data_IF_445292230624
#
_entry.id   IF_445292230624
#
_cell.length_a   1.000
_cell.length_b   1.000
_cell.length_c   1.000
_cell.angle_alpha   90.00
_cell.angle_beta   90.00
_cell.angle_gamma   90.00
#
_symmetry.space_group_name_H-M   'P 1'
#
loop_
_entity.id
_entity.type
_entity.pdbx_description
1 polymer ?
#
# COMPACT_ATOMS: atom_id res chain seq x y z
N UNK A 1 2.32 -20.43 -8.93
CA UNK A 1 2.09 -21.51 -10.67
C UNK A 1 3.04 -20.69 -11.15
N UNK A 2 3.94 -21.59 -12.41
CA UNK A 2 4.99 -21.12 -13.73
C UNK A 2 4.10 -21.54 -14.34
N UNK A 3 4.37 -20.85 -15.73
CA UNK A 3 3.87 -20.98 -16.81
C UNK A 3 2.14 -20.65 -17.33
N UNK A 4 1.64 -20.38 -16.21
CA UNK A 4 0.31 -20.44 -15.97
C UNK A 4 -0.62 -19.50 -15.53
N UNK A 5 -1.80 -19.30 -15.92
CA UNK A 5 -2.71 -18.51 -14.96
C UNK A 5 -4.01 -19.48 -14.49
N UNK A 6 -4.41 -19.49 -13.03
CA UNK A 6 -5.14 -20.31 -12.53
C UNK A 6 -6.45 -19.27 -11.89
N UNK A 7 -8.09 -19.58 -12.70
CA UNK A 7 -8.68 -18.51 -12.83
C UNK A 7 -9.35 -18.78 -11.70
N UNK A 8 -9.36 -20.28 -10.42
CA UNK A 8 -9.80 -20.25 -9.42
C UNK A 8 -8.71 -18.81 -8.23
N UNK A 9 -8.25 -18.71 -7.88
CA UNK A 9 -7.67 -17.83 -7.77
C UNK A 9 -7.94 -15.78 -7.33
N UNK A 10 -8.90 -15.86 -8.50
CA UNK A 10 -9.07 -14.75 -8.80
C UNK A 10 -11.25 -14.37 -9.18
N UNK A 11 -11.43 -13.08 -9.27
CA UNK A 11 -13.08 -13.51 -9.41
C UNK A 11 -12.97 -11.78 -10.42
N UNK A 12 -13.98 -12.26 -11.49
CA UNK A 12 -14.21 -11.03 -12.76
C UNK A 12 -12.96 -11.54 -13.63
N UNK A 13 -11.90 -10.77 -14.38
CA UNK A 13 -11.33 -10.24 -15.79
C UNK A 13 -10.30 -9.70 -14.83
N UNK A 14 -9.54 -10.09 -15.29
CA UNK A 14 -7.52 -9.87 -15.02
C UNK A 14 -7.47 -8.31 -15.97
N UNK A 15 -7.15 -7.33 -15.54
CA UNK A 15 -6.21 -5.99 -15.92
C UNK A 15 -5.20 -5.84 -15.99
N UNK A 16 -4.71 -5.87 -17.89
CA UNK A 16 -3.45 -5.72 -18.11
C UNK A 16 -2.78 -4.25 -17.77
N UNK A 17 -1.58 -3.97 -17.02
CA UNK A 17 -1.22 -3.00 -16.45
C UNK A 17 0.33 -3.02 -17.40
N UNK A 18 0.52 -2.02 -17.65
CA UNK A 18 1.98 -2.06 -18.64
C UNK A 18 2.87 -1.34 -17.49
N UNK A 19 4.64 -2.18 -17.80
CA UNK A 19 5.77 -1.85 -17.07
C UNK A 19 6.17 -0.27 -17.47
N UNK A 20 6.39 0.17 -16.77
CA UNK A 20 6.85 1.99 -16.60
C UNK A 20 8.52 1.56 -16.67
N UNK A 21 9.37 0.37 -16.00
CA UNK A 21 10.95 0.24 -15.91
C UNK A 21 10.66 -1.34 -16.34
N UNK A 22 11.59 -1.80 -16.84
CA UNK A 22 11.75 -3.52 -17.24
C UNK A 22 12.72 -3.73 -16.07
N UNK A 23 13.07 -3.19 -15.03
CA UNK A 23 14.05 -3.72 -13.63
C UNK A 23 13.43 -4.03 -12.71
N UNK A 24 12.24 -3.90 -12.18
CA UNK A 24 11.45 -4.49 -11.08
C UNK A 24 10.11 -4.43 -12.15
N UNK A 25 9.20 -4.96 -11.23
CA UNK A 25 7.87 -5.33 -11.62
C UNK A 25 7.36 -3.76 -11.62
N UNK A 26 7.61 -2.85 -11.97
CA UNK A 26 7.59 -1.02 -11.77
C UNK A 26 6.21 -0.95 -12.86
N UNK A 27 5.00 0.01 -12.23
CA UNK A 27 3.63 -0.20 -12.83
C UNK A 27 3.70 1.75 -12.03
N UNK A 28 2.83 2.15 -13.18
CA UNK A 28 2.20 3.92 -12.39
C UNK A 28 0.68 3.68 -11.52
N UNK A 29 0.86 4.23 -10.63
CA UNK A 29 0.25 4.17 -10.12
C UNK A 29 -0.62 5.86 -9.97
N UNK A 30 -2.00 5.64 -10.18
CA UNK A 30 -2.34 7.45 -10.45
C UNK A 30 -2.99 8.11 -9.91
N UNK A 31 -3.31 7.62 -8.36
CA UNK A 31 -3.42 8.12 -7.13
C UNK A 31 -3.80 7.02 -6.02
N UNK A 32 -3.53 8.24 -4.66
CA UNK A 32 -3.83 7.05 -3.41
C UNK A 32 -4.62 7.45 -2.71
N UNK A 33 -5.93 7.32 -2.24
CA UNK A 33 -6.92 8.09 -1.50
C UNK A 33 -7.41 7.27 -0.72
N UNK A 34 -7.71 7.96 0.53
CA UNK A 34 -8.14 7.73 2.02
C UNK A 34 -9.68 8.78 2.02
N UNK A 35 -10.71 7.84 2.23
CA UNK A 35 -12.01 8.84 2.46
C UNK A 35 -12.41 9.58 0.90
N UNK A 36 -12.09 9.09 -0.48
CA UNK A 36 -12.07 9.24 -1.78
C UNK A 36 -11.01 10.69 -1.90
N UNK A 37 -10.30 11.45 -1.22
CA UNK A 37 -9.85 12.58 -1.32
C UNK A 37 -8.15 11.41 -1.56
N UNK A 38 -7.36 12.83 -2.31
CA UNK A 38 -6.48 11.91 -2.97
C UNK A 38 -5.60 12.41 -2.00
N UNK A 39 -4.59 11.83 -1.44
CA UNK A 39 -3.52 12.16 -0.01
C UNK A 39 -1.95 11.66 -0.19
N UNK A 40 -2.23 11.32 -1.59
CA UNK A 40 -0.45 10.90 -2.42
C UNK A 40 -0.91 10.80 -3.60
N UNK A 41 0.21 10.63 -4.42
CA UNK A 41 0.54 10.33 -5.74
C UNK A 41 -0.43 11.08 -6.37
N UNK A 42 -1.03 12.47 -6.23
CA UNK A 42 -1.63 13.40 -6.42
C UNK A 42 -1.58 13.71 -8.38
N UNK A 43 -0.15 13.51 -8.62
CA UNK A 43 0.17 13.46 -9.97
C UNK A 43 0.76 12.16 -10.67
N UNK A 44 0.57 11.29 -10.10
CA UNK A 44 0.71 9.85 -10.27
C UNK A 44 2.05 9.81 -9.58
N UNK A 45 2.38 8.43 -9.70
CA UNK A 45 3.64 7.88 -9.06
C UNK A 45 3.62 6.65 -9.31
N UNK A 46 5.46 6.32 -8.97
CA UNK A 46 5.44 5.15 -9.86
C UNK A 46 5.03 4.02 -8.05
N UNK A 47 5.21 2.69 -8.92
CA UNK A 47 5.05 1.59 -7.91
C UNK A 47 5.71 0.31 -8.43
N UNK A 48 6.55 -0.64 -6.87
CA UNK A 48 7.30 -1.95 -7.65
C UNK A 48 6.11 -2.82 -7.26
N UNK A 49 5.67 -3.66 -7.40
CA UNK A 49 5.55 -5.14 -6.81
C UNK A 49 6.50 -6.31 -6.22
N UNK A 50 6.09 -6.06 -5.18
CA UNK A 50 7.27 -6.71 -4.72
C UNK A 50 6.76 -8.36 -3.75
N UNK A 51 7.10 -9.09 -4.11
CA UNK A 51 6.45 -10.58 -2.98
C UNK A 51 7.64 -10.48 -1.70
N UNK A 52 8.96 -9.92 -2.25
CA UNK A 52 9.71 -9.76 -0.89
C UNK A 52 9.56 -8.83 -0.12
N UNK A 53 8.77 -7.81 0.07
CA UNK A 53 8.51 -6.81 1.11
C UNK A 53 6.97 -7.40 1.81
N UNK A 54 6.73 -7.22 3.27
CA UNK A 54 6.05 -7.93 3.66
C UNK A 54 4.83 -6.36 3.82
N UNK A 55 5.37 -5.26 4.08
CA UNK A 55 4.55 -4.22 4.41
C UNK A 55 3.95 -3.27 3.39
N UNK A 56 3.62 -2.22 3.34
CA UNK A 56 3.45 -0.76 1.90
C UNK A 56 4.54 -0.52 2.53
N UNK A 57 5.30 0.30 1.71
CA UNK A 57 6.15 1.06 1.71
C UNK A 57 6.06 2.17 0.49
N UNK A 58 6.13 3.69 1.92
CA UNK A 58 6.15 4.63 0.40
C UNK A 58 7.12 5.78 1.12
N UNK A 59 6.96 7.20 0.43
CA UNK A 59 7.60 8.17 0.47
C UNK A 59 6.83 8.52 2.04
N UNK A 60 8.10 8.95 2.85
CA UNK A 60 8.07 9.61 4.60
C UNK A 60 6.60 10.93 4.58
N UNK A 61 6.64 11.83 3.42
CA UNK A 61 5.41 12.81 3.52
C UNK A 61 3.97 12.11 3.38
N UNK A 62 3.93 11.29 2.64
CA UNK A 62 2.49 10.35 2.14
C UNK A 62 1.81 9.26 3.24
N UNK A 63 3.13 8.37 3.70
CA UNK A 63 2.72 7.60 4.85
C UNK A 63 2.32 8.71 5.97
N UNK A 64 3.12 9.41 6.46
CA UNK A 64 2.84 10.92 7.72
C UNK A 64 1.23 11.17 7.41
N UNK A 65 1.04 11.20 6.10
CA UNK A 65 -0.79 11.93 6.04
C UNK A 65 -1.67 10.79 5.87
N UNK A 66 -1.53 9.06 5.73
CA UNK A 66 -1.79 8.08 5.79
C UNK A 66 -2.10 7.94 7.59
N UNK A 67 -1.25 7.65 8.32
CA UNK A 67 -0.83 7.68 9.51
C UNK A 67 -1.86 8.97 10.31
N UNK A 68 -1.86 10.03 9.76
CA UNK A 68 -3.03 10.71 9.99
C UNK A 68 -4.24 10.98 10.21
N UNK A 69 -4.32 10.10 8.98
CA UNK A 69 -5.91 9.98 8.74
C UNK A 69 -6.38 8.55 9.57
N UNK A 70 -5.75 7.92 10.11
CA UNK A 70 -5.81 6.73 10.72
C UNK A 70 -5.88 7.13 12.08
N UNK A 71 -5.15 8.10 12.52
CA UNK A 71 -5.16 8.66 14.14
C UNK A 71 -3.98 7.84 14.56
N UNK A 72 -3.36 7.22 13.99
CA UNK A 72 -2.02 6.22 14.28
C UNK A 72 -0.87 7.12 14.82
N UNK A 73 -0.25 6.15 16.01
CA UNK A 73 0.64 6.96 17.00
C UNK A 73 1.95 5.94 16.79
N UNK A 74 3.30 6.93 16.69
CA UNK A 74 4.39 6.23 16.75
C UNK A 74 4.92 5.50 17.99
N UNK A 75 5.05 4.21 18.33
CA UNK A 75 5.48 3.25 19.07
C UNK A 75 7.11 3.19 19.76
N UNK A 76 7.08 3.18 21.08
CA UNK A 76 8.76 3.21 21.04
C UNK A 76 10.08 2.28 20.61
N UNK A 77 9.41 1.17 19.66
CA UNK A 77 9.90 0.56 18.74
C UNK A 77 10.15 0.89 17.47
N UNK A 78 9.37 2.28 17.39
CA UNK A 78 9.92 2.76 16.19
C UNK A 78 8.10 2.45 14.81
N UNK A 79 7.50 1.40 15.05
CA UNK A 79 6.45 1.03 14.71
C UNK A 79 5.08 2.08 14.32
N UNK A 80 3.94 2.24 13.97
CA UNK A 80 2.65 3.04 13.95
C UNK A 80 2.16 2.09 14.09
N UNK A 81 1.48 2.86 15.42
CA UNK A 81 -0.19 1.66 16.05
C UNK A 81 -1.07 2.56 15.67
N UNK A 82 -2.46 1.75 15.99
CA UNK A 82 -3.94 2.14 16.16
C UNK A 82 -4.97 1.56 17.20
N UNK A 83 -5.90 2.29 17.66
CA UNK A 83 -6.74 1.16 18.57
C UNK A 83 -7.18 0.18 17.32
N UNK A 84 -7.06 -1.07 17.97
CA UNK A 84 -7.31 -2.57 17.86
C UNK A 84 -9.40 -2.23 17.12
N UNK A 85 -9.73 -1.68 18.24
CA UNK A 85 -11.82 -1.03 18.06
C UNK A 85 -11.76 -0.16 16.86
N UNK A 86 -10.39 0.64 16.43
CA UNK A 86 -10.73 1.89 15.88
C UNK A 86 -11.64 1.47 14.48
N UNK A 87 -12.70 1.96 14.49
CA UNK A 87 -12.76 2.22 12.54
C UNK A 87 -11.83 3.39 11.80
N UNK A 88 -11.50 2.53 10.88
CA UNK A 88 -10.65 2.62 9.73
C UNK A 88 -11.03 3.07 8.63
N UNK A 89 -10.75 4.19 7.88
CA UNK A 89 -11.12 3.91 6.21
C UNK A 89 -10.31 2.78 5.12
N UNK A 90 -11.06 3.00 3.80
CA UNK A 90 -9.94 2.22 2.87
C UNK A 90 -9.41 2.94 2.64
N UNK A 91 -7.56 2.21 2.24
CA UNK A 91 -7.19 3.20 1.65
C UNK A 91 -6.85 2.42 0.13
N UNK A 92 -7.38 3.23 -0.61
CA UNK A 92 -7.49 2.95 -2.18
C UNK A 92 -6.38 3.38 -3.19
N UNK A 93 -5.77 2.46 -3.62
CA UNK A 93 -4.91 2.48 -4.80
C UNK A 93 -5.63 2.76 -6.04
N UNK A 94 -5.26 3.87 -6.73
CA UNK A 94 -5.88 3.82 -8.08
C UNK A 94 -4.51 3.50 -9.37
N UNK A 95 -5.04 2.73 -9.93
CA UNK A 95 -4.10 2.24 -11.34
C UNK A 95 -4.62 1.42 -12.57
N UNK A 96 -3.78 2.19 -13.41
CA UNK A 96 -4.94 2.28 -14.78
C UNK A 96 -6.05 2.90 -14.97
N UNK A 97 -6.87 3.75 -13.92
CA UNK A 97 -8.20 4.17 -13.74
C UNK A 97 -9.05 3.04 -12.77
N UNK A 98 -8.59 1.82 -12.48
CA UNK A 98 -8.82 0.90 -11.46
C UNK A 98 -8.98 0.97 -10.58
N UNK A 99 -9.81 0.57 -9.23
CA UNK A 99 -9.43 1.08 -8.08
C UNK A 99 -9.32 -0.20 -7.39
N UNK A 100 -8.07 -0.30 -6.13
CA UNK A 100 -7.93 -1.37 -5.47
C UNK A 100 -7.87 -0.78 -4.11
N UNK A 101 -9.23 -1.02 -3.69
CA UNK A 101 -9.31 -0.64 -2.36
C UNK A 101 -8.66 -2.05 -1.13
N UNK A 102 -8.03 -1.00 -0.27
CA UNK A 102 -7.50 -2.26 0.62
C UNK A 102 -8.25 -1.34 2.12
N UNK A 103 -8.89 -2.38 2.56
CA UNK A 103 -9.91 -2.07 3.54
C UNK A 103 -8.90 -2.50 4.98
N UNK A 104 -9.44 -1.92 6.52
CA UNK A 104 -8.61 -1.85 7.53
C UNK A 104 -7.79 -3.51 7.76
N UNK A 105 -8.85 -4.08 7.44
CA UNK A 105 -8.54 -6.09 7.73
C UNK A 105 -7.46 -6.24 6.79
N UNK A 106 -6.96 -5.80 5.83
CA UNK A 106 -6.04 -5.71 5.15
C UNK A 106 -4.64 -5.23 5.45
N UNK A 107 -4.69 -4.12 5.80
CA UNK A 107 -3.27 -3.32 6.43
C UNK A 107 -3.13 -2.91 7.81
N UNK A 108 -3.56 -3.22 8.73
CA UNK A 108 -4.01 -4.14 10.38
C UNK A 108 -3.12 -4.96 10.35
N UNK A 109 -2.16 -5.17 11.10
CA UNK A 109 -1.59 -6.38 11.42
C UNK A 109 -1.66 -6.65 13.02
N UNK A 110 -2.39 -7.41 13.55
CA UNK A 110 -2.56 -7.84 15.04
C UNK A 110 -1.24 -8.26 15.43
N UNK A 111 -0.31 -8.04 16.41
CA UNK A 111 0.99 -8.34 16.81
C UNK A 111 0.22 -9.53 18.37
N UNK A 112 1.75 -10.33 18.72
CA UNK A 112 1.26 -10.92 19.67
C UNK A 112 1.08 -10.78 20.72
N UNK A 113 1.36 -9.25 21.07
CA UNK A 113 0.86 -8.66 22.44
C UNK A 113 -0.33 -7.76 22.25
N UNK A 114 -0.65 -7.96 21.20
CA UNK A 114 -2.15 -7.69 21.09
C UNK A 114 -2.44 -6.25 20.07
N UNK A 115 -1.58 -5.55 19.92
CA UNK A 115 -1.14 -4.17 19.37
C UNK A 115 -1.64 -4.37 18.10
N UNK A 116 -2.40 -2.85 17.64
CA UNK A 116 -2.43 -3.30 16.30
C UNK A 116 -1.38 -2.02 15.43
N UNK A 117 -0.85 -2.65 14.19
CA UNK A 117 -0.02 -1.87 13.76
C UNK A 117 -0.18 -1.67 12.40
N UNK A 118 0.04 -0.58 12.38
CA UNK A 118 -0.24 -0.03 10.63
C UNK A 118 0.73 -0.55 10.43
N UNK A 119 0.32 -1.50 8.42
CA UNK A 119 1.05 -2.09 8.03
C UNK A 119 1.94 -1.22 6.60
N UNK A 120 1.48 0.48 6.92
CA UNK A 120 2.31 1.37 6.01
C UNK A 120 3.70 1.68 6.81
N UNK A 121 4.64 1.77 5.79
CA UNK A 121 5.89 1.88 6.37
C UNK A 121 6.35 3.06 5.38
N UNK A 122 7.10 4.38 5.87
CA UNK A 122 7.99 5.12 5.51
C UNK A 122 9.53 4.26 4.89
N UNK A 123 10.01 4.78 4.01
CA UNK A 123 11.37 4.07 3.75
C UNK A 123 12.13 5.19 4.18
N UNK A 124 13.79 5.43 4.45
CA UNK A 124 14.45 6.33 4.58
C UNK A 124 15.69 6.35 3.70
N UNK A 125 14.65 6.90 2.72
CA UNK A 125 15.58 7.12 1.04
C UNK A 125 16.03 8.37 0.92
N UNK A 126 17.57 8.96 0.66
CA UNK A 126 18.00 10.28 0.48
C UNK A 126 17.96 10.23 -0.97
N UNK A 127 16.44 10.85 -1.21
CA UNK A 127 16.71 12.02 -2.57
C UNK A 127 15.47 11.67 -2.58
N UNK A 128 15.01 13.01 -3.72
CA UNK A 128 14.35 13.40 -4.64
C UNK A 128 13.25 12.32 -5.73
N UNK A 129 13.95 11.18 -5.61
CA UNK A 129 13.40 10.20 -6.69
C UNK A 129 11.97 10.14 -6.05
N UNK A 130 11.32 10.62 -7.23
CA UNK A 130 9.73 10.34 -7.34
C UNK A 130 9.10 9.31 -6.66
N UNK A 131 8.45 9.90 -5.83
CA UNK A 131 7.00 9.21 -4.92
C UNK A 131 7.16 7.86 -5.02
N UNK A 132 8.18 6.84 -5.14
CA UNK A 132 8.10 5.41 -5.60
C UNK A 132 7.29 5.03 -4.10
N UNK A 133 6.20 3.85 -4.46
CA UNK A 133 5.50 3.12 -3.84
C UNK A 133 6.44 1.69 -3.67
N UNK A 134 6.40 0.48 -2.86
CA UNK A 134 7.14 -0.55 -2.39
C UNK A 134 5.74 -1.43 -2.13
N UNK A 135 4.39 -2.05 -3.34
CA UNK A 135 3.01 -2.96 -2.92
C UNK A 135 3.56 -4.13 -2.83
N UNK A 136 3.75 -4.00 -0.80
CA UNK A 136 4.25 -5.73 -0.56
C UNK A 136 3.00 -6.33 -0.77
N UNK A 137 3.57 -7.74 0.37
CA UNK A 137 2.44 -8.78 0.15
C UNK A 137 1.04 -8.19 1.07
N UNK A 138 1.04 -7.10 1.75
CA UNK A 138 -0.59 -6.65 1.90
C UNK A 138 -1.11 -6.04 0.89
N UNK A 139 -0.74 -6.10 -0.38
CA UNK A 139 -1.32 -5.51 -1.36
C UNK A 139 -1.58 -6.77 -2.03
N UNK A 140 -0.74 -7.71 -2.41
CA UNK A 140 -0.68 -8.67 -3.32
C UNK A 140 -1.54 -9.63 -2.83
N UNK A 141 -2.06 -9.89 -1.81
CA UNK A 141 -2.76 -10.79 -0.98
C UNK A 141 -4.41 -10.72 -1.17
N UNK A 142 -4.63 -9.47 -1.64
CA UNK A 142 -6.25 -8.79 -2.20
C UNK A 142 -6.58 -8.75 -3.22
#
# INVERSE_FOLDING_TARGET
LFGGIDDSYFTGNLSWIPLTAQTYWQIKVDRVTVHGLPIACIHGCQAILDSGTSMLAGPGLSIRRIHHEMGATRSPNGLHTVGCSSILPDVVFVIAGTQFPLPPQAYIVQMEDGSCVSGFEAYALPTAADELWILGSIFLRR
#
